data_IF_933030501990
#
_entry.id   IF_933030501990
#
_cell.length_a   1.000
_cell.length_b   1.000
_cell.length_c   1.000
_cell.angle_alpha   90.00
_cell.angle_beta   90.00
_cell.angle_gamma   90.00
#
_symmetry.space_group_name_H-M   'P 1'
#
loop_
_entity.id
_entity.type
_entity.pdbx_description
1 polymer ?
#
# COMPACT_ATOMS: atom_id res chain seq x y z
N UNK A 1 -35.15 45.76 -29.69
CA UNK A 1 -35.86 43.93 -29.56
C UNK A 1 -34.85 43.56 -30.23
N UNK A 2 -33.91 42.57 -28.98
CA UNK A 2 -33.40 41.54 -29.03
C UNK A 2 -34.18 40.55 -29.53
N UNK A 3 -33.85 39.86 -30.61
CA UNK A 3 -35.12 38.84 -30.92
C UNK A 3 -34.65 37.38 -30.05
N UNK A 4 -34.99 36.95 -28.80
CA UNK A 4 -35.22 35.61 -28.54
C UNK A 4 -34.20 35.02 -29.45
N UNK A 5 -33.58 34.61 -29.26
CA UNK A 5 -32.56 33.58 -29.99
C UNK A 5 -33.18 32.34 -29.94
N UNK A 6 -32.97 31.19 -30.59
CA UNK A 6 -33.90 30.14 -31.01
C UNK A 6 -33.65 29.11 -29.53
N UNK A 7 -32.96 29.79 -28.71
CA UNK A 7 -32.56 28.77 -27.41
C UNK A 7 -33.60 29.04 -26.52
N UNK A 8 -33.60 30.44 -26.56
CA UNK A 8 -34.48 31.38 -25.41
C UNK A 8 -35.62 30.76 -25.94
N UNK A 9 -36.39 31.05 -27.12
CA UNK A 9 -37.81 30.35 -27.60
C UNK A 9 -37.96 29.47 -27.18
N UNK A 10 -36.90 28.73 -27.50
CA UNK A 10 -36.93 26.84 -27.04
C UNK A 10 -37.10 26.53 -25.39
N UNK A 11 -36.55 27.11 -24.56
CA UNK A 11 -36.50 26.95 -23.54
C UNK A 11 -37.56 27.87 -23.00
N UNK A 12 -38.13 28.71 -23.48
CA UNK A 12 -39.81 29.45 -22.57
C UNK A 12 -40.58 28.46 -23.06
N UNK A 13 -40.25 27.92 -24.80
CA UNK A 13 -41.92 26.64 -25.11
C UNK A 13 -41.83 25.38 -24.89
N UNK A 14 -40.82 25.13 -23.86
CA UNK A 14 -41.21 24.00 -23.38
C UNK A 14 -41.07 24.01 -21.90
N UNK A 15 -41.49 25.13 -20.86
CA UNK A 15 -41.05 25.24 -19.60
C UNK A 15 -40.44 24.48 -18.63
N UNK A 16 -39.16 24.38 -19.25
CA UNK A 16 -38.43 23.67 -18.53
C UNK A 16 -38.09 24.18 -17.17
N UNK A 17 -38.72 23.84 -16.20
CA UNK A 17 -38.39 24.36 -14.75
C UNK A 17 -36.88 24.44 -14.02
N UNK A 18 -36.27 25.39 -14.42
CA UNK A 18 -34.61 25.31 -13.72
C UNK A 18 -35.37 26.29 -12.16
N UNK A 19 -35.69 25.32 -11.52
CA UNK A 19 -36.00 26.18 -10.04
C UNK A 19 -35.08 26.36 -9.02
N UNK A 20 -33.90 25.54 -8.86
CA UNK A 20 -33.40 25.56 -8.42
C UNK A 20 -31.66 26.79 -8.72
N UNK A 21 -30.68 26.81 -8.05
CA UNK A 21 -29.70 27.46 -8.46
C UNK A 21 -28.37 26.43 -8.54
N UNK A 22 -27.65 26.29 -9.51
CA UNK A 22 -27.32 25.19 -10.49
C UNK A 22 -27.86 23.95 -11.08
N UNK A 23 -29.06 23.97 -10.79
CA UNK A 23 -29.72 23.47 -11.82
C UNK A 23 -29.25 23.56 -14.16
N UNK A 24 -28.88 22.45 -14.03
CA UNK A 24 -27.94 22.05 -15.49
C UNK A 24 -29.01 21.50 -16.50
N UNK A 25 -29.15 22.38 -17.93
CA UNK A 25 -29.71 21.62 -18.79
C UNK A 25 -28.76 21.05 -19.76
N UNK A 26 -29.66 19.44 -20.35
CA UNK A 26 -29.30 18.42 -20.91
C UNK A 26 -29.93 17.93 -22.11
N UNK A 27 -29.49 17.25 -22.92
CA UNK A 27 -30.44 17.02 -23.65
C UNK A 27 -31.20 14.89 -23.72
N UNK A 28 -31.88 15.17 -22.99
CA UNK A 28 -32.13 13.89 -22.44
C UNK A 28 -32.66 12.66 -23.82
N UNK A 29 -32.46 11.66 -23.51
CA UNK A 29 -32.81 10.71 -23.90
C UNK A 29 -34.26 10.65 -24.95
N UNK A 30 -35.09 10.46 -23.95
CA UNK A 30 -36.81 10.64 -24.01
C UNK A 30 -36.77 11.56 -25.12
N UNK A 31 -37.06 11.34 -26.47
CA UNK A 31 -37.90 12.25 -27.27
C UNK A 31 -36.82 13.25 -27.66
N UNK A 32 -35.86 13.26 -27.53
CA UNK A 32 -34.80 14.09 -28.07
C UNK A 32 -34.94 15.79 -27.07
N UNK A 33 -35.31 15.73 -26.17
CA UNK A 33 -36.36 17.07 -25.37
C UNK A 33 -35.08 17.05 -24.46
N UNK A 34 -35.47 18.80 -24.03
CA UNK A 34 -34.32 19.36 -23.00
C UNK A 34 -35.10 18.96 -21.92
N UNK A 35 -33.93 18.60 -20.77
CA UNK A 35 -34.18 18.29 -19.31
C UNK A 35 -33.64 18.71 -18.45
N UNK A 36 -33.90 19.17 -16.97
CA UNK A 36 -33.54 19.78 -16.09
C UNK A 36 -32.22 18.64 -15.26
N UNK A 37 -31.17 18.81 -14.99
CA UNK A 37 -30.95 18.12 -14.01
C UNK A 37 -30.52 18.59 -12.74
N UNK A 38 -30.71 18.45 -11.59
CA UNK A 38 -31.45 19.30 -10.07
C UNK A 38 -29.82 19.00 -9.48
N UNK A 39 -29.41 20.48 -8.99
CA UNK A 39 -27.51 20.38 -8.82
C UNK A 39 -27.46 19.36 -7.12
N UNK A 40 -26.48 19.08 -7.82
CA UNK A 40 -25.59 17.70 -7.45
C UNK A 40 -25.08 18.34 -5.33
N UNK A 41 -25.00 17.07 -5.07
CA UNK A 41 -24.36 17.72 -3.15
C UNK A 41 -22.77 17.65 -3.13
N UNK A 42 -21.60 18.54 -2.90
CA UNK A 42 -20.29 18.59 -2.78
C UNK A 42 -19.64 17.50 -2.58
N UNK A 43 -18.87 17.45 -3.54
CA UNK A 43 -18.02 16.15 -3.57
C UNK A 43 -18.56 15.51 -5.00
N UNK A 44 -19.61 15.84 -5.13
CA UNK A 44 -20.31 15.08 -6.74
C UNK A 44 -19.68 15.74 -8.20
N UNK A 45 -19.24 14.73 -9.11
CA UNK A 45 -19.10 14.90 -10.18
C UNK A 45 -20.38 15.08 -11.30
N UNK A 46 -20.27 15.27 -12.33
CA UNK A 46 -21.31 15.11 -13.63
C UNK A 46 -20.55 13.99 -14.43
N UNK A 47 -21.25 13.02 -14.41
CA UNK A 47 -20.91 11.89 -15.10
C UNK A 47 -22.11 11.48 -16.41
N UNK A 48 -21.22 11.61 -17.36
CA UNK A 48 -21.67 10.48 -18.31
C UNK A 48 -22.24 9.14 -18.23
N UNK A 49 -23.33 8.68 -18.54
CA UNK A 49 -24.34 7.43 -18.36
C UNK A 49 -23.29 6.23 -19.70
N UNK A 50 -22.68 6.92 -20.84
CA UNK A 50 -22.16 6.94 -21.85
C UNK A 50 -23.22 6.96 -22.37
N UNK A 51 -22.87 6.54 -24.29
CA UNK A 51 -23.65 7.24 -25.89
C UNK A 51 -25.48 6.92 -24.96
N UNK A 52 -26.20 7.51 -25.22
CA UNK A 52 -27.79 7.43 -25.04
C UNK A 52 -28.00 7.49 -23.67
N UNK A 53 -27.61 7.55 -22.48
CA UNK A 53 -27.79 7.49 -21.35
C UNK A 53 -27.72 9.32 -20.50
N UNK A 54 -28.69 9.37 -20.07
CA UNK A 54 -28.81 10.52 -19.67
C UNK A 54 -27.89 11.07 -18.00
N UNK A 55 -27.08 12.45 -18.34
CA UNK A 55 -26.28 12.72 -17.35
C UNK A 55 -26.82 12.41 -15.96
N UNK A 56 -25.47 12.45 -14.67
CA UNK A 56 -26.58 12.01 -13.50
C UNK A 56 -25.05 12.53 -12.88
N UNK A 57 -25.49 12.87 -11.58
CA UNK A 57 -24.46 13.43 -10.61
C UNK A 57 -23.82 12.08 -9.79
N UNK A 58 -22.97 11.98 -9.52
CA UNK A 58 -22.40 10.55 -8.72
C UNK A 58 -20.69 11.07 -8.33
N UNK A 59 -20.06 9.88 -7.89
CA UNK A 59 -19.11 10.10 -7.52
C UNK A 59 -18.18 9.35 -8.58
N UNK A 60 -17.12 10.16 -9.42
CA UNK A 60 -16.45 9.59 -10.20
C UNK A 60 -16.06 8.68 -9.90
N UNK A 61 -15.57 6.93 -10.95
CA UNK A 61 -15.04 5.72 -10.59
C UNK A 61 -13.90 6.56 -10.63
N UNK A 62 -12.86 6.17 -9.47
CA UNK A 62 -11.72 6.17 -8.90
C UNK A 62 -10.88 5.72 -10.88
N UNK A 63 -10.06 7.47 -11.03
CA UNK A 63 -9.19 7.21 -12.38
C UNK A 63 -8.43 5.71 -11.83
N UNK A 64 -8.34 4.98 -13.03
CA UNK A 64 -6.98 4.40 -12.63
C UNK A 64 -5.42 4.89 -12.57
N UNK A 65 -4.69 5.41 -11.13
CA UNK A 65 -3.77 5.35 -11.40
C UNK A 65 -2.56 4.54 -11.42
N UNK A 66 -2.08 4.52 -11.99
CA UNK A 66 -1.06 3.27 -12.93
C UNK A 66 0.24 3.78 -12.38
N UNK A 67 0.50 3.14 -11.23
CA UNK A 67 1.96 3.13 -10.40
C UNK A 67 2.11 1.75 -11.01
N UNK A 68 2.66 1.76 -12.51
CA UNK A 68 3.52 0.53 -12.85
C UNK A 68 2.85 -1.12 -12.74
N UNK A 69 1.66 -1.01 -12.78
CA UNK A 69 1.59 -2.60 -13.34
C UNK A 69 0.30 -3.00 -14.03
N UNK A 70 -0.15 -3.58 -14.89
CA UNK A 70 -0.97 -2.92 -15.33
C UNK A 70 -3.00 -3.37 -15.31
N UNK A 71 -3.21 -2.28 -14.46
CA UNK A 71 -4.19 -2.09 -13.20
C UNK A 71 -3.84 -0.82 -12.06
N UNK A 72 -5.11 -0.46 -11.79
CA UNK A 72 -5.06 0.76 -10.91
C UNK A 72 -5.02 0.12 -9.40
N UNK A 73 -4.21 1.30 -8.79
CA UNK A 73 -3.97 1.10 -7.31
C UNK A 73 -4.69 2.45 -6.76
N UNK A 74 -5.66 1.98 -5.80
CA UNK A 74 -6.43 3.40 -5.01
C UNK A 74 -5.77 3.58 -3.98
N UNK A 75 -5.53 4.57 -3.40
CA UNK A 75 -5.43 5.18 -1.91
C UNK A 75 -5.98 4.67 -0.92
N UNK A 76 -7.30 3.83 -1.26
CA UNK A 76 -7.88 2.77 -0.86
C UNK A 76 -7.20 1.35 -1.49
N UNK A 77 -6.57 0.61 -2.00
CA UNK A 77 -6.33 -0.56 -2.33
C UNK A 77 -5.82 -0.94 -0.95
N UNK A 78 -7.17 -1.75 -0.26
CA UNK A 78 -6.90 -2.88 0.74
C UNK A 78 -5.18 -3.58 -0.30
N UNK A 79 -4.38 -4.11 0.74
CA UNK A 79 -3.36 -4.99 -0.05
C UNK A 79 -4.19 -6.63 -0.23
N UNK A 80 -5.15 -6.28 -0.62
CA UNK A 80 -5.98 -7.46 -0.95
C UNK A 80 -4.98 -8.71 -2.67
N UNK A 81 -4.11 -7.56 -3.02
CA UNK A 81 -3.11 -8.74 -3.62
C UNK A 81 -2.13 -9.43 -2.94
N UNK A 82 -1.86 -8.65 -1.49
CA UNK A 82 -0.92 -9.21 -0.46
C UNK A 82 -1.98 -10.38 0.57
N UNK A 83 -3.66 -10.04 0.19
CA UNK A 83 -4.44 -11.02 0.76
C UNK A 83 -3.92 -12.56 0.50
N UNK A 84 -3.53 -12.63 -0.65
CA UNK A 84 -2.61 -13.67 -1.56
C UNK A 84 -1.24 -13.75 -0.99
N UNK A 85 -0.67 -13.11 -0.59
CA UNK A 85 0.46 -12.94 -0.16
C UNK A 85 0.82 -13.56 1.42
N UNK A 86 2.08 -14.19 1.99
CA UNK A 86 2.44 -14.94 2.92
C UNK A 86 2.35 -14.01 3.63
N UNK A 87 1.65 -14.13 4.82
CA UNK A 87 1.89 -13.26 6.07
C UNK A 87 3.00 -13.41 6.19
N UNK A 88 3.92 -11.83 6.87
CA UNK A 88 5.21 -11.84 6.96
C UNK A 88 5.78 -11.69 6.18
N UNK A 89 5.54 -11.26 4.75
CA UNK A 89 6.02 -11.43 3.26
C UNK A 89 6.34 -10.05 2.85
N UNK A 90 7.00 -8.79 2.46
CA UNK A 90 7.79 -7.74 2.34
C UNK A 90 7.31 -7.53 0.98
N UNK A 91 6.77 -5.52 0.59
CA UNK A 91 7.20 -5.53 -0.58
C UNK A 91 8.53 -4.88 -0.98
N UNK A 92 8.76 -5.20 -2.66
CA UNK A 92 10.44 -5.16 -2.42
C UNK A 92 10.23 -4.46 -4.08
N UNK A 93 11.14 -3.75 -4.42
CA UNK A 93 11.33 -3.48 -6.26
C UNK A 93 11.91 -4.44 -6.75
N UNK A 94 11.67 -5.04 -7.55
CA UNK A 94 11.76 -6.46 -8.51
C UNK A 94 12.61 -5.41 -9.84
N UNK A 95 13.50 -6.27 -10.69
CA UNK A 95 14.19 -5.97 -11.61
C UNK A 95 13.47 -4.81 -12.56
N UNK A 96 12.46 -4.74 -12.43
CA UNK A 96 11.38 -4.43 -13.84
C UNK A 96 10.15 -3.06 -12.65
N UNK A 97 9.64 -4.02 -11.56
CA UNK A 97 8.23 -4.18 -11.17
C UNK A 97 8.55 -4.13 -9.91
N UNK A 98 7.44 -3.40 -9.21
CA UNK A 98 7.23 -4.20 -7.18
C UNK A 98 6.57 -5.22 -7.43
N UNK A 99 7.36 -6.14 -6.53
CA UNK A 99 7.14 -7.37 -6.07
C UNK A 99 6.81 -7.90 -4.60
N UNK A 100 6.02 -8.79 -4.55
CA UNK A 100 6.21 -9.62 -2.94
C UNK A 100 7.06 -10.64 -2.52
N UNK A 101 7.85 -10.22 -1.69
CA UNK A 101 9.08 -11.30 -1.09
C UNK A 101 8.23 -11.58 -0.30
N UNK A 102 8.69 -13.19 -0.47
CA UNK A 102 8.16 -13.82 0.82
C UNK A 102 8.50 -14.02 1.87
N UNK A 103 8.13 -14.45 3.31
CA UNK A 103 8.93 -14.51 4.33
C UNK A 103 10.11 -15.77 3.95
N UNK A 104 10.90 -15.49 4.50
CA UNK A 104 12.14 -16.50 4.25
C UNK A 104 11.84 -17.68 5.69
N UNK A 105 12.54 -18.37 6.04
CA UNK A 105 12.31 -19.38 6.56
C UNK A 105 12.73 -19.08 8.32
N UNK A 106 12.48 -19.58 9.75
CA UNK A 106 12.82 -19.03 10.83
C UNK A 106 14.48 -18.73 10.84
N UNK A 107 14.78 -17.67 11.58
CA UNK A 107 16.36 -17.25 11.89
C UNK A 107 16.92 -16.54 10.77
N UNK A 108 16.30 -16.50 10.09
CA UNK A 108 16.72 -15.50 8.93
C UNK A 108 16.76 -13.79 9.23
N UNK A 109 17.34 -13.38 8.51
CA UNK A 109 17.34 -11.83 8.54
C UNK A 109 17.46 -11.28 7.23
N UNK A 110 16.80 -10.09 6.35
CA UNK A 110 16.81 -9.90 5.60
C UNK A 110 18.19 -9.08 5.19
N UNK A 111 19.30 -9.65 3.96
CA UNK A 111 20.44 -8.76 3.52
C UNK A 111 20.50 -7.74 2.36
N UNK A 112 21.15 -6.77 2.48
CA UNK A 112 21.48 -6.47 1.13
C UNK A 112 22.75 -6.66 0.41
N UNK A 113 22.21 -7.25 -0.68
CA UNK A 113 23.30 -7.49 -1.91
C UNK A 113 23.51 -6.22 -2.69
N UNK A 114 24.33 -6.35 -3.82
CA UNK A 114 24.85 -5.49 -4.34
C UNK A 114 23.79 -5.20 -5.36
N UNK A 115 22.64 -6.04 -5.81
CA UNK A 115 21.96 -6.15 -7.06
C UNK A 115 20.06 -6.21 -6.06
N UNK A 116 19.83 -7.38 -5.54
CA UNK A 116 18.52 -7.45 -4.60
C UNK A 116 19.17 -7.94 -3.44
N UNK A 117 17.81 -7.88 -2.45
CA UNK A 117 17.97 -8.22 -1.30
C UNK A 117 17.45 -9.72 -1.05
N UNK A 118 18.05 -10.01 -0.05
CA UNK A 118 17.92 -11.80 -0.21
C UNK A 118 17.72 -12.34 1.61
N UNK A 119 16.47 -13.09 2.03
CA UNK A 119 17.01 -13.78 3.18
C UNK A 119 17.88 -14.64 3.53
N UNK A 120 19.00 -14.67 4.57
CA UNK A 120 20.20 -15.35 4.88
C UNK A 120 20.82 -14.96 6.56
N UNK A 121 21.69 -16.06 7.13
CA UNK A 121 22.15 -16.17 8.20
C UNK A 121 23.36 -14.65 7.83
N UNK A 122 23.68 -14.17 9.87
CA UNK A 122 24.44 -13.31 9.65
C UNK A 122 25.81 -14.48 10.36
N UNK A 123 26.42 -14.33 9.55
CA UNK A 123 27.81 -15.05 10.07
C UNK A 123 28.65 -14.29 10.66
N UNK A 124 29.31 -15.04 12.15
CA UNK A 124 30.02 -14.18 12.90
C UNK A 124 31.58 -12.99 11.82
N UNK A 125 32.05 -14.21 11.05
CA UNK A 125 32.80 -13.47 9.62
C UNK A 125 32.31 -12.27 9.05
N UNK A 126 31.22 -11.79 8.74
CA UNK A 126 30.31 -11.21 8.44
C UNK A 126 30.39 -9.64 9.32
N UNK A 127 31.02 -9.78 10.43
CA UNK A 127 30.26 -8.37 11.29
C UNK A 127 31.89 -7.91 11.47
N UNK A 128 31.87 -6.81 11.12
CA UNK A 128 32.96 -5.91 11.49
C UNK A 128 33.22 -5.14 12.89
N UNK A 129 34.42 -4.71 13.58
CA UNK A 129 35.06 -4.34 15.25
C UNK A 129 34.07 -5.66 16.19
N UNK A 130 33.75 -6.98 15.35
CA UNK A 130 34.14 -8.26 16.80
C UNK A 130 35.38 -8.00 17.09
N UNK A 131 35.49 -8.14 18.66
CA UNK A 131 36.31 -8.65 19.17
C UNK A 131 36.94 -10.24 19.35
N UNK A 132 38.23 -10.46 18.33
CA UNK A 132 38.78 -11.96 18.08
C UNK A 132 39.21 -12.49 19.61
N UNK A 133 39.00 -12.05 20.65
CA UNK A 133 39.21 -12.56 22.02
C UNK A 133 37.71 -11.28 23.63
N UNK A 134 37.47 -12.71 23.78
CA UNK A 134 36.73 -12.03 24.82
C UNK A 134 37.65 -11.89 26.08
N UNK A 135 37.88 -11.13 27.18
CA UNK A 135 38.25 -10.89 28.15
C UNK A 135 37.66 -11.91 28.83
N UNK A 136 38.43 -13.01 29.22
CA UNK A 136 37.67 -14.17 30.16
C UNK A 136 36.97 -13.49 31.87
N UNK A 137 35.90 -13.12 31.75
CA UNK A 137 35.54 -12.68 33.11
C UNK A 137 36.32 -13.16 34.26
N UNK A 138 36.89 -13.06 35.36
CA UNK A 138 37.21 -13.65 36.57
C UNK A 138 36.28 -14.41 37.15
N UNK A 139 36.08 -16.17 36.76
CA UNK A 139 35.71 -16.76 37.29
C UNK A 139 36.51 -17.25 38.82
N UNK A 140 35.74 -16.79 40.10
CA UNK A 140 36.07 -17.19 41.36
C UNK A 140 36.02 -18.33 41.10
N UNK A 141 36.91 -19.66 41.11
CA UNK A 141 36.85 -20.60 41.50
C UNK A 141 36.77 -20.43 43.15
N UNK A 142 35.38 -20.80 44.10
CA UNK A 142 35.61 -20.97 45.19
C UNK A 142 36.41 -21.74 46.17
N UNK A 143 37.24 -21.76 46.05
CA UNK A 143 38.72 -22.08 46.56
C UNK A 143 39.77 -21.47 47.16
N UNK A 144 40.06 -21.44 48.29
CA UNK A 144 41.19 -20.33 48.82
C UNK A 144 42.57 -20.80 48.73
N UNK A 145 42.88 -21.36 47.72
CA UNK A 145 44.55 -22.14 47.74
C UNK A 145 44.56 -22.20 46.14
N UNK A 146 46.20 -22.31 46.19
CA UNK A 146 46.93 -22.44 44.70
C UNK A 146 46.28 -23.63 44.06
N UNK A 147 46.19 -23.58 42.71
CA UNK A 147 46.16 -24.62 42.02
C UNK A 147 47.27 -24.90 41.20
N UNK A 148 48.09 -26.22 41.70
CA UNK A 148 49.27 -26.87 41.17
C UNK A 148 48.62 -27.38 40.51
N UNK A 149 49.09 -27.38 38.78
CA UNK A 149 48.10 -28.47 37.89
C UNK A 149 47.98 -30.24 37.88
N UNK A 150 48.39 -30.30 39.59
CA UNK A 150 47.76 -31.18 40.04
C UNK A 150 46.59 -31.08 40.87
N UNK A 151 45.09 -31.22 40.86
CA UNK A 151 44.53 -31.44 41.88
C UNK A 151 44.78 -32.63 42.69
N UNK A 152 45.58 -31.83 43.88
CA UNK A 152 45.62 -32.50 45.03
C UNK A 152 44.00 -33.64 44.70
N UNK A 153 44.05 -34.86 44.59
CA UNK A 153 43.19 -36.44 44.83
C UNK A 153 42.79 -36.31 46.08
N UNK A 154 42.78 -35.20 47.38
CA UNK A 154 41.89 -35.53 48.64
C UNK A 154 40.39 -35.47 48.26
N UNK A 155 39.58 -35.02 47.49
CA UNK A 155 38.09 -34.94 47.28
C UNK A 155 37.61 -36.76 46.44
N UNK A 156 39.25 -37.31 46.14
CA UNK A 156 38.77 -39.29 46.38
C UNK A 156 38.98 -39.79 47.42
N UNK A 157 37.98 -39.47 48.83
CA UNK A 157 38.21 -40.37 49.40
C UNK A 157 37.48 -41.66 49.42
N UNK A 158 38.15 -42.73 49.50
CA UNK A 158 38.10 -44.33 49.25
C UNK A 158 36.55 -44.26 50.66
N UNK A 159 35.64 -44.48 49.53
CA UNK A 159 34.55 -44.81 50.16
C UNK A 159 33.65 -45.61 49.41
#
# INVERSE_FOLDING_TARGET
>A
MGGADDIDSALDARALALVNQGDIVYRALAANTLAALAPGVAGQALLTGGAGANPSWGAPAPAAHVLATTGPHTNTLPLTDLAVGTRGGIIRRGAADWEEYALGVATRVLKAGATDVAWGQVDYAELTGVPGTFTPAAHVLATTGPHTDELPLTDLAAG
#
